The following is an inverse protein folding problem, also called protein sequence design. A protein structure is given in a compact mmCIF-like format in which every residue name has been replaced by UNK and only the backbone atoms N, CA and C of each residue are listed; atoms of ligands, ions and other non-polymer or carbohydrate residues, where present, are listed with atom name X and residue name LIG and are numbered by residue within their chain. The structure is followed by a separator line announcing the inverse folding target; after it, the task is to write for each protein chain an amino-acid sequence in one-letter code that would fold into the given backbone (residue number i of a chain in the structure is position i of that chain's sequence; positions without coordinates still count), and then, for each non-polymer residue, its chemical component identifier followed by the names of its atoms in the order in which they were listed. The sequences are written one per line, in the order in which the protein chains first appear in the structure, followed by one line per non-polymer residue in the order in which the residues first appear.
data_IF_039697243481
#
_entry.id   IF_039697243481
#
_cell.length_a   1.000
_cell.length_b   1.000
_cell.length_c   1.000
_cell.angle_alpha   90.00
_cell.angle_beta   90.00
_cell.angle_gamma   90.00
#
_symmetry.space_group_name_H-M   'P 1'
#
loop_
_entity.id
_entity.type
_entity.pdbx_description
1 polymer ?
#
# COMPACT_ATOMS: atom_id res chain seq x y z
N UNK A 1 3.32 -19.63 -3.85
CA UNK A 1 2.09 -19.37 -4.07
C UNK A 1 1.86 -18.19 -2.86
N UNK A 2 0.85 -17.44 -3.03
CA UNK A 2 1.05 -16.56 -2.13
C UNK A 2 -0.42 -16.89 -1.58
N UNK A 3 -0.38 -16.99 -0.05
CA UNK A 3 -1.70 -17.36 0.81
C UNK A 3 -2.73 -16.22 0.86
N UNK A 4 -3.74 -16.11 -0.49
CA UNK A 4 -4.48 -14.99 0.14
C UNK A 4 -5.15 -14.52 1.27
N UNK A 5 -5.78 -16.05 2.27
CA UNK A 5 -6.24 -15.49 3.63
C UNK A 5 -5.56 -15.06 4.58
N UNK A 6 -3.79 -15.51 4.27
CA UNK A 6 -2.78 -14.51 5.39
C UNK A 6 -2.67 -13.50 5.04
N UNK A 7 -2.67 -12.97 3.73
CA UNK A 7 -2.40 -12.08 3.37
C UNK A 7 -3.50 -10.73 3.62
N UNK A 8 -4.82 -11.06 3.36
CA UNK A 8 -5.63 -10.01 4.03
C UNK A 8 -5.70 -10.19 5.81
N UNK A 9 -5.46 -10.80 5.90
CA UNK A 9 -5.52 -11.01 7.48
C UNK A 9 -4.06 -9.84 8.26
N UNK A 10 -3.17 -10.04 7.19
CA UNK A 10 -2.11 -9.31 7.50
C UNK A 10 -2.26 -8.01 7.28
N UNK A 11 -3.08 -7.68 6.05
CA UNK A 11 -3.11 -6.12 5.66
C UNK A 11 -4.39 -5.87 6.34
N UNK A 12 -4.72 -6.15 7.20
CA UNK A 12 -6.42 -5.89 8.14
C UNK A 12 -6.39 -4.52 7.97
N UNK A 13 -5.68 -3.89 7.71
CA UNK A 13 -6.03 -2.06 7.58
C UNK A 13 -6.09 -1.86 6.24
N UNK A 14 -6.04 -2.14 5.26
CA UNK A 14 -5.91 -2.20 3.80
C UNK A 14 -7.39 -2.60 3.47
N UNK A 15 -7.79 -2.22 2.41
CA UNK A 15 -8.86 -2.21 1.36
C UNK A 15 -8.53 -3.34 0.17
N UNK A 16 -8.98 -4.37 0.27
CA UNK A 16 -8.67 -5.18 -1.32
C UNK A 16 -8.93 -4.39 -2.36
N UNK A 17 -8.18 -4.04 -3.24
CA UNK A 17 -8.71 -3.29 -4.62
C UNK A 17 -8.86 -4.79 -5.61
N UNK A 18 -8.16 -5.87 -5.38
CA UNK A 18 -8.78 -6.66 -6.82
C UNK A 18 -7.37 -7.47 -7.16
N UNK A 19 -7.85 -8.55 -7.88
CA UNK A 19 -6.17 -9.42 -8.14
C UNK A 19 -5.85 -9.11 -9.60
N UNK A 20 -4.17 -9.29 -9.84
CA UNK A 20 -4.24 -9.60 -11.68
C UNK A 20 -3.37 -10.83 -11.62
N UNK A 21 -2.76 -11.05 -12.54
CA UNK A 21 -1.60 -11.69 -12.88
C UNK A 21 -0.31 -11.62 -12.12
N UNK A 22 -0.46 -10.52 -12.29
CA UNK A 22 0.74 -10.11 -11.49
C UNK A 22 0.84 -10.09 -9.66
N UNK A 23 0.05 -10.06 -9.52
CA UNK A 23 -0.63 -10.30 -7.72
C UNK A 23 -1.57 -9.49 -6.92
N UNK A 24 -2.08 -8.88 -5.92
CA UNK A 24 -3.07 -8.45 -5.57
C UNK A 24 -2.92 -7.47 -5.11
N UNK A 25 -3.84 -6.29 -5.25
CA UNK A 25 -3.53 -5.04 -5.11
C UNK A 25 -4.32 -4.46 -3.81
N UNK A 26 -4.12 -4.06 -3.05
CA UNK A 26 -4.29 -3.28 -1.81
C UNK A 26 -4.23 -1.51 -1.23
N UNK A 27 -5.38 -1.28 -1.15
CA UNK A 27 -5.20 0.38 -1.02
C UNK A 27 -5.61 0.59 0.15
N UNK A 28 -4.71 1.61 0.81
CA UNK A 28 -5.12 2.51 2.11
C UNK A 28 -5.40 4.16 1.67
N UNK A 29 -6.23 5.16 2.56
CA UNK A 29 -6.30 6.57 2.85
C UNK A 29 -7.03 6.48 1.59
N UNK A 30 -8.01 5.60 1.09
CA UNK A 30 -8.89 6.05 -0.69
C UNK A 30 -9.53 7.45 -0.36
N UNK A 31 -10.31 7.73 0.42
CA UNK A 31 -10.82 9.03 0.85
C UNK A 31 -9.90 10.32 1.37
N UNK A 32 -8.63 9.64 1.53
CA UNK A 32 -8.01 11.27 1.94
C UNK A 32 -7.18 11.86 1.20
N UNK A 33 -6.49 12.38 1.66
CA UNK A 33 -5.48 13.92 0.03
C UNK A 33 -4.51 12.91 -0.40
N UNK A 34 -4.39 12.00 0.55
CA UNK A 34 -3.19 11.19 0.24
C UNK A 34 -3.43 9.35 0.54
N UNK A 35 -3.25 9.02 -0.67
CA UNK A 35 -3.21 7.35 -0.84
C UNK A 35 -1.87 6.37 -0.85
N UNK A 36 -2.33 5.62 -0.94
CA UNK A 36 -1.22 4.67 -1.44
C UNK A 36 -1.89 3.34 -1.76
N UNK A 37 -1.00 2.64 -2.75
CA UNK A 37 -1.99 1.06 -2.91
C UNK A 37 -0.44 0.02 -3.58
N UNK A 38 -0.47 -0.82 -2.76
CA UNK A 38 0.18 -2.23 -2.96
C UNK A 38 -0.33 -3.00 -3.90
N UNK A 39 0.77 -3.36 -4.90
CA UNK A 39 0.85 -4.61 -5.57
C UNK A 39 1.43 -5.58 -5.25
N UNK A 40 0.98 -6.98 -4.29
CA UNK A 40 1.98 -7.56 -3.67
C UNK A 40 2.01 -9.14 -4.76
N UNK A 41 3.00 -9.30 -5.08
CA UNK A 41 3.86 -10.21 -6.23
C UNK A 41 4.42 -11.36 -5.39
N UNK A 42 4.46 -12.70 -5.87
CA UNK A 42 5.31 -12.97 -5.24
C UNK A 42 6.62 -13.54 -6.37
N UNK A 43 7.91 -12.77 -5.66
CA UNK A 43 9.20 -13.21 -6.55
C UNK A 43 9.81 -14.29 -6.40
N UNK A 44 9.84 -15.39 -5.48
CA UNK A 44 10.25 -16.70 -5.03
C UNK A 44 9.52 -16.93 -3.90
N UNK A 45 10.16 -18.46 -3.48
CA UNK A 45 9.30 -19.42 -2.69
C UNK A 45 9.78 -18.13 -1.14
N UNK A 46 8.88 -17.98 -0.79
CA UNK A 46 9.37 -17.16 0.61
C UNK A 46 10.25 -15.18 0.41
N UNK A 47 9.94 -14.88 -0.79
CA UNK A 47 10.34 -13.49 -1.12
C UNK A 47 9.18 -12.72 -1.68
N UNK A 48 8.49 -12.03 -1.55
CA UNK A 48 7.75 -10.96 -2.26
C UNK A 48 7.95 -10.01 -2.73
N UNK A 49 7.50 -8.98 -3.63
CA UNK A 49 8.11 -7.37 -4.46
C UNK A 49 6.45 -6.90 -4.04
N UNK A 50 6.81 -5.61 -3.60
CA UNK A 50 5.41 -4.72 -3.50
C UNK A 50 5.53 -3.65 -4.40
N UNK A 51 5.05 -3.95 -5.01
CA UNK A 51 5.01 -2.31 -6.11
C UNK A 51 4.12 -0.96 -5.21
N UNK A 52 4.98 0.09 -4.89
CA UNK A 52 4.11 1.03 -3.59
C UNK A 52 4.03 2.34 -4.63
N UNK A 53 2.26 2.49 -4.93
CA UNK A 53 2.12 3.58 -5.61
C UNK A 53 1.70 4.57 -4.78
N UNK A 54 2.09 6.32 -4.55
CA UNK A 54 1.55 6.96 -3.90
C UNK A 54 0.62 7.79 -4.40
N UNK A 55 -0.43 7.84 -4.37
CA UNK A 55 -0.97 9.34 -4.82
C UNK A 55 -1.43 10.65 -3.84
N UNK A 56 -1.79 11.58 -5.21
CA UNK A 56 -2.94 13.08 -3.75
C UNK A 56 -3.99 12.84 -4.63
N UNK A 57 -4.69 13.96 -4.51
CA UNK A 57 -6.05 13.90 -5.27
C UNK A 57 -6.28 14.00 -6.53
N UNK A 58 -5.35 12.90 -7.08
CA UNK A 58 -5.36 12.07 -8.58
C UNK A 58 -5.58 11.10 -8.88
N UNK A 59 -5.82 10.51 -10.13
CA UNK A 59 -6.33 9.38 -10.52
C UNK A 59 -4.30 8.92 -10.47
N UNK A 60 -3.77 9.57 -10.90
CA UNK A 60 -2.45 8.96 -11.64
C UNK A 60 -1.74 8.99 -10.17
N UNK A 61 -0.75 8.28 -10.19
CA UNK A 61 0.60 8.21 -8.63
C UNK A 61 1.14 9.62 -9.01
N UNK A 62 1.68 9.90 -7.77
CA UNK A 62 2.78 10.61 -7.96
C UNK A 62 4.08 10.67 -7.73
N UNK A 63 4.08 9.14 -7.46
CA UNK A 63 5.06 8.33 -7.05
C UNK A 63 5.07 7.12 -7.13
N UNK A 64 6.21 6.10 -7.61
CA UNK A 64 6.26 4.75 -7.70
C UNK A 64 7.49 4.03 -6.91
N UNK A 65 7.69 3.36 -6.34
CA UNK A 65 8.63 2.53 -5.90
C UNK A 65 8.25 1.11 -5.92
N UNK A 66 9.14 0.27 -5.95
CA UNK A 66 9.38 -1.07 -5.44
C UNK A 66 10.11 -1.60 -4.41
N UNK A 67 9.74 -2.31 -3.56
CA UNK A 67 10.49 -2.90 -2.17
C UNK A 67 10.49 -4.64 -2.15
N UNK A 68 11.22 -5.41 -1.77
CA UNK A 68 11.77 -6.73 -1.88
C UNK A 68 11.68 -6.70 -0.54
N UNK A 69 10.40 -7.91 -0.37
CA UNK A 69 9.94 -8.25 1.23
C UNK A 69 10.05 -9.69 1.51
N UNK A 70 10.13 -9.92 3.03
CA UNK A 70 10.85 -11.59 2.72
C UNK A 70 9.30 -12.40 3.38
N UNK A 71 8.54 -11.78 4.27
CA UNK A 71 7.20 -12.05 4.83
C UNK A 71 6.24 -11.01 5.04
N UNK A 72 5.13 -11.56 4.98
CA UNK A 72 3.66 -10.46 5.37
C UNK A 72 4.23 -9.23 6.40
N UNK A 73 4.73 -9.60 7.64
CA UNK A 73 4.50 -8.52 8.67
C UNK A 73 5.36 -7.46 8.39
N UNK A 74 6.49 -7.85 7.26
CA UNK A 74 7.04 -6.32 6.80
C UNK A 74 6.12 -5.23 5.91
N UNK A 75 5.11 -6.17 5.16
CA UNK A 75 4.51 -5.46 4.35
C UNK A 75 3.29 -5.03 5.50
N UNK A 76 2.87 -5.30 6.12
CA UNK A 76 2.00 -4.91 7.36
C UNK A 76 2.75 -3.53 8.05
N UNK A 77 4.03 -3.56 8.51
CA UNK A 77 4.81 -2.68 8.92
C UNK A 77 5.02 -1.61 8.38
N UNK A 78 5.17 -1.43 6.63
CA UNK A 78 5.19 -1.02 5.24
C UNK A 78 4.09 0.28 5.57
N UNK A 79 2.73 -0.42 5.52
CA UNK A 79 1.59 0.17 5.41
C UNK A 79 1.42 0.78 6.52
N UNK A 80 1.70 0.65 7.83
CA UNK A 80 1.72 1.45 8.97
C UNK A 80 2.86 2.75 9.00
N UNK A 81 3.71 2.65 8.49
CA UNK A 81 4.32 3.78 8.23
C UNK A 81 4.05 4.58 7.17
N UNK A 82 3.70 4.00 6.13
CA UNK A 82 3.01 4.90 5.31
C UNK A 82 1.60 5.68 5.93
N UNK A 83 1.10 4.82 6.12
CA UNK A 83 -0.14 5.18 6.41
C UNK A 83 -0.38 6.46 7.39
N UNK A 84 0.85 6.73 8.66
CA UNK A 84 1.12 7.64 9.56
C UNK A 84 1.62 8.90 8.52
N UNK A 85 3.00 8.39 7.64
CA UNK A 85 3.31 9.81 6.97
C UNK A 85 2.04 10.46 6.16
N UNK A 86 0.88 9.72 5.38
CA UNK A 86 -0.04 10.03 4.80
C UNK A 86 -0.65 10.99 5.64
N UNK A 87 -1.08 10.50 6.67
CA UNK A 87 -1.74 11.54 7.77
C UNK A 87 -1.64 12.51 7.90
N UNK A 88 -0.11 12.82 8.51
CA UNK A 88 0.50 13.83 9.03
C UNK A 88 0.36 14.81 7.63
N UNK A 89 0.88 14.28 6.36
CA UNK A 89 0.69 15.40 5.14
C UNK A 89 -0.52 15.83 5.14
N UNK A 90 -1.59 15.24 5.17
CA UNK A 90 -2.92 15.78 5.27
C UNK A 90 -3.61 16.87 6.01
N UNK A 91 -3.01 16.38 7.22
CA UNK A 91 -3.50 17.49 8.32
C UNK A 91 -2.34 18.77 7.91
N UNK A 92 -0.79 18.79 7.30
CA UNK A 92 -0.06 20.55 7.02
C UNK A 92 -0.99 20.79 6.07
N UNK A 93 -1.09 19.92 4.99
CA UNK A 93 -1.72 20.53 3.86
C UNK A 93 -2.73 21.00 4.04
N UNK A 94 -3.71 20.91 4.97
CA UNK A 94 -4.95 21.36 5.79
C UNK A 94 -5.10 22.41 6.41
N UNK A 95 -3.80 22.98 6.92
CA UNK A 95 -2.88 24.31 7.65
C UNK A 95 -2.53 24.89 6.07
N UNK A 96 -2.26 25.07 5.10
CA UNK A 96 -2.11 25.50 4.11
C UNK A 96 -3.32 26.29 3.27
N UNK A 97 -4.40 25.11 3.47
CA UNK A 97 -5.77 26.16 2.51
C UNK A 97 -6.63 27.00 3.55
N UNK A 98 -6.28 26.98 5.31
CA UNK A 98 -6.54 27.95 5.61
C UNK A 98 -6.69 29.26 5.75
#
# INVERSE_FOLDING_TARGET
MINYKELVKALDNMSYDGGCEDGYTFVNGYEEDFSYSFTISELTKNKYLVKIELYTNTRFPVREFVKRVENFSEIAELDETLYKKCKKLSKEMDRFVE
#
